data_IF_474212917064
#
_entry.id   IF_474212917064
#
_cell.length_a   1.000
_cell.length_b   1.000
_cell.length_c   1.000
_cell.angle_alpha   90.00
_cell.angle_beta   90.00
_cell.angle_gamma   90.00
#
_symmetry.space_group_name_H-M   'P 1'
#
loop_
_entity.id
_entity.type
_entity.pdbx_description
1 polymer ?
#
# COMPACT_ATOMS: atom_id res chain seq x y z
N UNK A 1 -26.80 10.07 -7.69
CA UNK A 1 -25.42 10.22 -8.76
C UNK A 1 -24.11 10.34 -8.18
N UNK A 2 -23.62 8.87 -7.90
CA UNK A 2 -22.44 8.61 -6.98
C UNK A 2 -21.07 9.57 -7.68
N UNK A 3 -20.38 10.48 -7.08
CA UNK A 3 -19.18 10.79 -7.65
C UNK A 3 -18.14 9.89 -7.40
N UNK A 4 -17.96 9.27 -8.90
CA UNK A 4 -16.69 8.78 -9.41
C UNK A 4 -15.76 9.87 -9.66
N UNK A 5 -14.75 9.67 -8.01
CA UNK A 5 -13.25 9.80 -8.54
C UNK A 5 -12.57 9.09 -9.38
N UNK A 6 -12.11 10.00 -10.20
CA UNK A 6 -11.30 9.53 -11.66
C UNK A 6 -10.28 8.83 -11.68
N UNK A 7 -9.84 7.86 -10.47
CA UNK A 7 -9.02 7.32 -10.26
C UNK A 7 -8.96 5.72 -10.48
N UNK A 8 -10.46 5.06 -10.20
CA UNK A 8 -10.38 3.95 -10.51
C UNK A 8 -10.62 2.95 -11.39
N UNK A 9 -10.81 3.82 -12.95
CA UNK A 9 -11.25 3.68 -14.49
C UNK A 9 -10.20 2.74 -14.94
N UNK A 10 -8.91 3.44 -14.69
CA UNK A 10 -7.55 3.09 -15.07
C UNK A 10 -6.85 1.36 -14.63
N UNK A 11 -7.32 0.40 -14.90
CA UNK A 11 -6.35 -0.30 -14.71
C UNK A 11 -6.99 -1.88 -14.12
N UNK A 12 -8.42 -1.65 -13.96
CA UNK A 12 -8.34 -2.85 -12.89
C UNK A 12 -8.76 -3.91 -13.98
N UNK A 13 -7.98 -4.95 -13.54
CA UNK A 13 -8.27 -6.73 -14.23
C UNK A 13 -9.12 -7.20 -14.00
N UNK A 14 -9.82 -7.17 -12.98
CA UNK A 14 -11.27 -7.54 -12.64
C UNK A 14 -12.28 -6.58 -13.06
N UNK A 15 -13.33 -6.78 -12.73
CA UNK A 15 -14.71 -6.07 -11.95
C UNK A 15 -14.88 -5.76 -10.49
N UNK A 16 -14.75 -5.64 -10.23
CA UNK A 16 -15.44 -5.01 -8.05
C UNK A 16 -16.02 -6.29 -8.03
N UNK A 17 -16.89 -6.76 -8.20
CA UNK A 17 -17.54 -8.44 -8.14
C UNK A 17 -16.61 -9.42 -8.30
N UNK A 18 -15.95 -9.44 -9.47
CA UNK A 18 -14.64 -10.28 -9.47
C UNK A 18 -13.06 -10.36 -8.36
N UNK A 19 -13.41 -9.17 -7.79
CA UNK A 19 -12.05 -9.09 -7.11
C UNK A 19 -13.04 -9.35 -5.52
N UNK A 20 -13.75 -8.95 -5.38
CA UNK A 20 -14.64 -9.37 -3.79
C UNK A 20 -15.04 -11.03 -3.61
N UNK A 21 -15.00 -11.81 -5.09
CA UNK A 21 -14.74 -13.31 -5.24
C UNK A 21 -13.69 -13.85 -4.75
N UNK A 22 -12.71 -13.25 -5.62
CA UNK A 22 -11.26 -13.60 -5.73
C UNK A 22 -10.66 -13.26 -4.36
N UNK A 23 -10.97 -12.60 -3.45
CA UNK A 23 -10.76 -11.86 -1.93
C UNK A 23 -11.09 -12.65 -0.74
N UNK A 24 -11.87 -13.74 -1.45
CA UNK A 24 -12.94 -15.11 -0.58
C UNK A 24 -11.94 -16.03 -0.62
N UNK A 25 -11.08 -16.66 -2.03
CA UNK A 25 -10.77 -17.74 -2.40
C UNK A 25 -9.38 -17.85 -2.05
N UNK A 26 -8.44 -16.55 -2.01
CA UNK A 26 -6.97 -16.72 -2.43
C UNK A 26 -6.63 -15.81 -1.45
N UNK A 27 -5.17 -15.48 -1.31
CA UNK A 27 -4.58 -14.72 -0.50
C UNK A 27 -4.05 -14.05 -1.59
N UNK A 28 -4.07 -12.65 -1.08
CA UNK A 28 -3.82 -11.59 -2.10
C UNK A 28 -2.24 -10.87 -1.62
N UNK A 29 -1.64 -10.79 -3.14
CA UNK A 29 -0.31 -9.87 -3.14
C UNK A 29 -0.35 -8.19 -2.57
N UNK A 30 0.15 -8.13 -1.37
CA UNK A 30 0.06 -6.73 -1.57
C UNK A 30 1.77 -6.03 -1.20
N UNK A 31 2.27 -5.07 -1.28
CA UNK A 31 3.21 -4.17 -0.49
C UNK A 31 2.48 -2.76 0.13
N UNK A 32 3.49 -2.98 0.99
CA UNK A 32 3.68 -1.92 2.15
C UNK A 32 4.53 -1.32 2.49
N UNK A 33 4.54 -0.37 2.44
CA UNK A 33 5.55 0.92 1.72
C UNK A 33 5.59 2.01 3.49
N UNK A 34 6.44 1.88 4.24
CA UNK A 34 6.73 2.70 4.86
C UNK A 34 7.69 3.66 4.30
N UNK A 35 7.37 5.38 4.67
CA UNK A 35 7.47 6.61 3.63
C UNK A 35 8.64 6.99 4.45
N UNK A 36 10.01 7.12 4.21
CA UNK A 36 10.29 7.63 5.02
C UNK A 36 11.78 9.19 4.96
N UNK A 37 12.17 9.98 5.69
CA UNK A 37 12.70 11.72 5.25
C UNK A 37 14.00 10.71 5.92
N UNK A 38 14.96 10.87 4.93
CA UNK A 38 16.51 10.61 5.80
C UNK A 38 17.16 11.97 5.85
N UNK A 39 17.88 11.59 6.60
CA UNK A 39 19.57 12.89 6.60
C UNK A 39 20.66 12.38 5.66
N UNK A 40 21.61 13.04 5.26
CA UNK A 40 22.54 12.90 3.96
C UNK A 40 23.47 11.62 4.73
N UNK A 41 23.32 11.04 5.65
CA UNK A 41 24.08 9.82 5.91
C UNK A 41 23.07 8.61 5.47
N UNK A 42 21.61 9.02 5.62
CA UNK A 42 20.70 7.92 5.07
C UNK A 42 20.26 7.36 6.21
N UNK A 43 20.49 7.91 7.60
CA UNK A 43 19.78 7.45 8.72
C UNK A 43 18.17 8.70 8.79
N UNK A 44 17.50 7.30 8.79
CA UNK A 44 15.60 7.65 9.10
C UNK A 44 15.72 9.12 10.03
N UNK A 45 15.08 10.02 9.78
CA UNK A 45 14.76 11.15 10.25
C UNK A 45 13.32 11.14 10.80
N UNK A 46 12.56 10.84 9.92
CA UNK A 46 11.02 10.72 10.07
C UNK A 46 9.99 9.96 9.02
N UNK A 47 9.12 9.58 10.00
CA UNK A 47 8.60 8.14 9.77
C UNK A 47 7.05 9.16 9.00
N UNK A 48 6.56 9.14 7.63
CA UNK A 48 5.33 9.58 7.25
C UNK A 48 3.84 8.34 7.08
N UNK A 49 2.91 9.31 7.86
CA UNK A 49 2.04 8.83 8.31
C UNK A 49 0.21 9.28 7.85
N UNK A 50 -0.24 8.38 6.65
CA UNK A 50 -1.42 8.78 6.10
C UNK A 50 -2.97 8.83 7.39
N UNK A 51 -3.18 10.12 7.06
CA UNK A 51 -4.42 10.48 8.16
C UNK A 51 -5.42 9.84 7.57
N UNK A 52 -6.25 8.93 7.61
CA UNK A 52 -7.54 8.25 6.64
C UNK A 52 -8.91 8.39 7.74
N UNK A 53 -10.07 8.71 7.38
CA UNK A 53 -10.95 8.37 7.72
C UNK A 53 -11.48 6.66 7.71
N UNK A 54 -11.86 6.12 8.56
CA UNK A 54 -12.23 4.50 8.64
C UNK A 54 -13.78 4.27 8.32
N UNK A 55 -13.78 2.98 8.10
CA UNK A 55 -15.30 3.15 7.21
C UNK A 55 -15.96 3.13 8.40
N UNK A 56 -15.76 3.31 9.64
CA UNK A 56 -16.55 3.74 11.05
C UNK A 56 -16.29 5.05 11.54
N UNK A 57 -16.29 6.37 10.11
CA UNK A 57 -16.03 7.87 10.73
C UNK A 57 -14.96 7.77 11.85
N UNK A 58 -13.80 6.74 12.00
CA UNK A 58 -13.06 7.35 12.91
C UNK A 58 -11.61 7.85 12.11
N UNK A 59 -10.91 8.04 12.59
CA UNK A 59 -9.53 9.04 12.25
C UNK A 59 -8.37 7.68 12.61
N UNK A 60 -7.83 7.25 11.74
CA UNK A 60 -6.76 6.50 11.72
C UNK A 60 -5.50 6.77 10.93
N UNK A 61 -4.12 6.43 11.76
CA UNK A 61 -3.05 6.53 10.94
C UNK A 61 -2.77 5.09 10.10
N UNK A 62 -2.42 5.40 9.09
CA UNK A 62 -2.08 4.16 7.72
C UNK A 62 -0.68 4.41 7.42
N UNK A 63 -0.10 3.34 6.88
CA UNK A 63 0.73 3.62 5.59
C UNK A 63 0.31 3.63 4.37
N UNK A 64 1.51 3.71 3.51
CA UNK A 64 1.05 3.41 1.37
C UNK A 64 0.89 2.15 1.76
N UNK A 65 0.12 1.51 1.28
CA UNK A 65 -0.33 0.09 1.26
C UNK A 65 -1.23 -0.14 0.09
N UNK A 66 -1.06 -1.34 -0.64
CA UNK A 66 -1.83 -1.75 -1.59
C UNK A 66 -1.37 -2.71 -2.59
N UNK A 67 -2.42 -3.47 -3.09
CA UNK A 67 -2.47 -4.62 -4.09
C UNK A 67 -1.43 -4.56 -4.99
N UNK A 68 -0.86 -5.83 -5.30
CA UNK A 68 0.08 -6.00 -6.85
C UNK A 68 -0.97 -6.59 -7.85
N UNK A 69 -0.77 -5.39 -8.60
CA UNK A 69 -1.50 -6.45 -9.75
C UNK A 69 -0.89 -7.39 -10.94
N UNK A 70 -1.90 -7.89 -11.48
CA UNK A 70 -1.03 -9.25 -12.56
C UNK A 70 -0.01 -7.99 -13.92
N UNK A 71 0.83 -8.91 -14.08
CA UNK A 71 1.87 -8.05 -14.90
C UNK A 71 2.60 -7.13 -14.51
N UNK A 72 2.05 -6.59 -12.87
CA UNK A 72 2.82 -5.87 -12.36
C UNK A 72 4.13 -6.03 -11.48
N UNK A 73 5.34 -5.32 -11.69
CA UNK A 73 6.34 -5.88 -10.58
C UNK A 73 6.56 -4.79 -8.95
N UNK A 74 6.97 -5.77 -8.11
CA UNK A 74 6.90 -4.81 -7.25
C UNK A 74 7.43 -3.72 -6.80
N UNK A 75 8.49 -2.89 -7.40
CA UNK A 75 8.47 -1.61 -7.83
C UNK A 75 7.57 -1.32 -8.73
N UNK A 76 7.26 -1.05 -9.60
CA UNK A 76 5.58 -0.36 -10.18
C UNK A 76 4.82 -0.58 -9.23
N UNK A 77 4.48 -1.28 -8.29
CA UNK A 77 3.44 -1.36 -7.63
C UNK A 77 3.26 -0.41 -6.55
N UNK A 78 4.77 -0.60 -5.57
CA UNK A 78 5.07 0.81 -5.60
C UNK A 78 5.35 2.24 -5.74
N UNK A 79 5.94 2.39 -6.52
CA UNK A 79 5.67 3.98 -7.42
C UNK A 79 4.47 4.06 -7.80
N UNK A 80 3.42 3.33 -8.10
CA UNK A 80 2.11 3.82 -7.90
C UNK A 80 1.39 3.90 -7.19
N UNK A 81 1.60 3.01 -5.70
CA UNK A 81 0.80 3.67 -4.48
C UNK A 81 1.54 4.43 -3.70
N UNK A 82 2.41 5.02 -3.84
CA UNK A 82 2.88 5.84 -3.73
C UNK A 82 2.76 7.22 -4.24
N UNK A 83 2.72 7.41 -5.67
CA UNK A 83 1.76 8.15 -6.13
C UNK A 83 0.74 8.87 -5.73
N UNK A 84 0.02 7.22 -5.85
CA UNK A 84 -1.79 7.25 -5.82
C UNK A 84 -1.53 8.21 -4.17
N UNK A 85 -1.47 8.05 -3.19
CA UNK A 85 -1.56 8.45 -1.94
C UNK A 85 -0.55 9.76 -1.19
N UNK A 86 0.44 10.33 -1.87
CA UNK A 86 1.66 10.82 -1.89
C UNK A 86 1.08 11.71 -2.47
N UNK A 87 1.23 11.68 -3.82
CA UNK A 87 0.94 12.42 -4.83
C UNK A 87 2.54 12.34 -5.85
N UNK A 88 2.10 13.31 -7.06
CA UNK A 88 3.37 12.95 -8.45
C UNK A 88 4.48 13.60 -7.56
N UNK A 89 4.66 14.37 -7.28
CA UNK A 89 5.71 15.32 -6.69
C UNK A 89 6.27 14.04 -5.45
N UNK A 90 6.39 13.18 -4.91
CA UNK A 90 6.51 12.90 -3.95
C UNK A 90 7.92 12.03 -3.80
N UNK A 91 8.77 12.00 -5.44
CA UNK A 91 9.76 11.28 -5.46
C UNK A 91 10.64 10.50 -5.63
N UNK A 92 9.66 9.10 -5.28
CA UNK A 92 10.58 8.33 -4.03
C UNK A 92 11.76 7.13 -4.59
N UNK A 93 12.16 6.94 -3.60
CA UNK A 93 13.81 6.22 -3.66
C UNK A 93 13.11 4.94 -3.90
N UNK A 94 12.97 4.35 -5.09
CA UNK A 94 12.36 2.56 -5.12
C UNK A 94 13.16 1.58 -4.94
N UNK A 95 13.50 0.63 -3.69
CA UNK A 95 14.57 -0.23 -3.69
C UNK A 95 15.05 -0.59 -5.11
N UNK A 96 16.25 -0.63 -5.34
CA UNK A 96 16.81 -2.05 -6.11
C UNK A 96 16.94 -3.68 -5.58
N UNK A 97 16.72 -3.85 -4.93
CA UNK A 97 16.45 -5.03 -4.22
C UNK A 97 15.29 -5.17 -4.00
N UNK A 98 14.60 -6.09 -4.31
CA UNK A 98 12.74 -6.63 -4.47
C UNK A 98 12.85 -7.79 -2.75
N UNK A 99 13.88 -7.72 -2.23
CA UNK A 99 14.02 -8.05 -0.72
C UNK A 99 13.42 -7.30 0.28
N UNK A 100 12.29 -7.87 0.84
CA UNK A 100 11.51 -6.87 1.07
C UNK A 100 12.02 -6.84 3.12
N UNK A 101 11.78 -5.64 3.72
CA UNK A 101 12.75 -6.16 5.03
C UNK A 101 11.99 -6.94 6.10
N UNK A 102 10.47 -7.01 5.70
CA UNK A 102 9.70 -8.03 6.40
C UNK A 102 8.48 -8.17 5.27
N UNK A 103 7.57 -9.83 5.76
CA UNK A 103 6.38 -9.84 5.24
C UNK A 103 5.36 -9.71 6.37
N UNK A 104 4.21 -9.07 5.79
CA UNK A 104 2.74 -8.79 7.06
C UNK A 104 1.92 -9.90 6.48
N UNK A 105 1.37 -10.68 6.94
CA UNK A 105 0.75 -11.64 6.82
C UNK A 105 -0.71 -10.97 7.30
N UNK A 106 -1.72 -10.34 6.85
CA UNK A 106 -3.15 -9.98 7.24
C UNK A 106 -3.88 -11.49 7.19
N UNK A 107 -4.08 -11.42 8.06
CA UNK A 107 -5.43 -12.62 8.34
C UNK A 107 -6.87 -12.03 8.37
N UNK A 108 -7.60 -12.59 7.69
CA UNK A 108 -9.00 -12.56 7.66
C UNK A 108 -9.82 -13.03 9.04
N UNK A 109 -9.47 -14.04 9.59
CA UNK A 109 -9.22 -14.09 11.33
C UNK A 109 -8.32 -13.44 12.46
N UNK A 110 -9.02 -12.57 13.08
CA UNK A 110 -8.23 -12.19 14.18
C UNK A 110 -7.74 -13.11 14.79
N UNK A 111 -6.27 -12.69 15.51
CA UNK A 111 -5.05 -13.48 16.62
C UNK A 111 -4.92 -14.36 15.43
N UNK A 112 -4.86 -14.74 14.37
CA UNK A 112 -3.60 -15.91 13.87
C UNK A 112 -2.23 -14.91 13.49
N UNK A 113 -1.79 -13.48 13.29
CA UNK A 113 -1.00 -13.02 13.43
C UNK A 113 -1.48 -11.80 13.90
N UNK A 114 0.19 -10.79 13.92
CA UNK A 114 0.06 -9.24 15.03
C UNK A 114 -0.62 -8.32 13.49
N UNK A 115 -1.29 -9.00 12.64
CA UNK A 115 -2.14 -8.50 11.53
C UNK A 115 -3.44 -8.81 10.65
N UNK A 116 -4.43 -7.81 10.78
CA UNK A 116 -5.82 -8.21 10.82
C UNK A 116 -6.17 -7.71 9.14
N UNK A 117 -7.09 -7.82 8.25
CA UNK A 117 -7.83 -7.35 7.43
C UNK A 117 -9.03 -7.68 7.38
N UNK A 118 -10.32 -7.57 7.53
CA UNK A 118 -11.53 -8.28 7.90
C UNK A 118 -11.94 -8.43 6.73
N UNK A 119 -11.33 -8.15 5.05
CA UNK A 119 -12.08 -7.76 4.26
C UNK A 119 -11.32 -9.44 3.10
N UNK A 120 -10.47 -9.81 3.28
CA UNK A 120 -9.53 -10.66 3.07
C UNK A 120 -7.97 -11.17 3.52
N UNK A 121 -7.57 -12.34 3.00
CA UNK A 121 -6.24 -12.64 3.14
C UNK A 121 -5.35 -11.50 2.18
N UNK A 122 -4.31 -11.25 3.20
CA UNK A 122 -3.49 -10.68 2.29
C UNK A 122 -1.85 -10.94 2.52
N UNK A 123 -0.52 -10.89 1.96
CA UNK A 123 0.68 -11.17 2.14
C UNK A 123 0.97 -10.30 1.63
N UNK A 124 1.49 -9.30 2.11
CA UNK A 124 2.39 -8.39 2.45
C UNK A 124 3.87 -8.11 2.50
N UNK A 125 3.94 -7.41 0.94
CA UNK A 125 5.77 -7.25 0.94
C UNK A 125 6.26 -6.14 1.59
N UNK A 126 6.90 -5.55 2.69
CA UNK A 126 6.96 -4.55 3.20
C UNK A 126 8.37 -3.72 2.89
N UNK A 127 8.52 -2.67 2.68
CA UNK A 127 9.73 -2.03 2.19
C UNK A 127 9.58 -0.31 2.73
N UNK A 128 11.18 0.10 3.21
CA UNK A 128 11.42 1.84 3.54
C UNK A 128 11.28 1.94 2.57
N UNK A 129 10.80 3.04 2.24
CA UNK A 129 10.94 4.23 1.30
C UNK A 129 11.62 5.17 1.21
N UNK A 130 12.56 6.03 0.96
CA UNK A 130 12.62 6.94 0.93
C UNK A 130 12.03 8.27 0.31
N UNK A 131 11.37 8.98 0.50
CA UNK A 131 10.66 10.51 0.11
C UNK A 131 11.62 11.64 -0.12
N UNK A 132 11.81 11.71 -1.32
CA UNK A 132 12.76 13.15 -1.72
C UNK A 132 11.89 14.32 -1.63
N UNK A 133 10.90 14.10 -2.37
CA UNK A 133 10.14 15.07 -2.64
C UNK A 133 9.32 15.89 -1.61
N UNK A 134 8.44 16.58 -2.43
CA UNK A 134 7.25 17.53 -1.34
C UNK A 134 5.45 16.31 -1.51
N UNK A 135 5.18 16.11 -0.79
CA UNK A 135 3.80 14.92 0.14
C UNK A 135 2.64 16.12 -0.30
N UNK A 136 1.73 15.68 -0.69
CA UNK A 136 0.21 16.26 -0.42
C UNK A 136 -0.51 15.60 0.66
#
# INVERSE_FOLDING_TARGET
>A
MSSRTAVDSEGSWFDPERVADLRRHLPITYVDVVPVRTDVDGAVAEVGLLLRASGAGQIVRAIVSGRVLIHETLREAIARHVEKDLGPMAMPRIPVSPVPFTVAEYFPTPGVSPFHDPRQHAISLAYVVPIDGETA
#
